data_IF_294956024868
#
_entry.id   IF_294956024868
#
_cell.length_a   1.000
_cell.length_b   1.000
_cell.length_c   1.000
_cell.angle_alpha   90.00
_cell.angle_beta   90.00
_cell.angle_gamma   90.00
#
_symmetry.space_group_name_H-M   'P 1'
#
loop_
_entity.id
_entity.type
_entity.pdbx_description
1 polymer ?
#
# COMPACT_ATOMS: atom_id res chain seq x y z
N UNK A 1 -49.90 -45.55 -27.55
CA UNK A 1 -48.51 -46.38 -27.11
C UNK A 1 -47.94 -44.74 -27.01
N UNK A 2 -48.04 -44.25 -25.44
CA UNK A 2 -47.83 -43.33 -24.62
C UNK A 2 -45.94 -43.13 -25.07
N UNK A 3 -45.39 -42.10 -25.59
CA UNK A 3 -44.07 -41.49 -24.88
C UNK A 3 -44.28 -41.32 -24.08
N UNK A 4 -43.32 -41.97 -23.01
CA UNK A 4 -42.32 -41.91 -21.92
C UNK A 4 -41.34 -40.73 -21.86
N UNK A 5 -41.29 -39.69 -21.57
CA UNK A 5 -40.12 -39.10 -21.86
C UNK A 5 -39.22 -38.81 -20.35
N UNK A 6 -37.87 -39.34 -19.94
CA UNK A 6 -37.17 -39.37 -19.05
C UNK A 6 -37.05 -38.23 -18.25
N UNK A 7 -37.26 -38.24 -16.87
CA UNK A 7 -36.98 -37.61 -15.96
C UNK A 7 -35.44 -36.78 -16.09
N UNK A 8 -35.78 -35.38 -16.34
CA UNK A 8 -34.29 -34.65 -16.90
C UNK A 8 -34.28 -34.05 -15.15
N UNK A 9 -32.96 -35.00 -14.83
CA UNK A 9 -32.30 -34.47 -13.27
C UNK A 9 -31.40 -33.30 -13.48
N UNK A 10 -31.30 -32.74 -11.67
CA UNK A 10 -30.43 -31.30 -12.36
C UNK A 10 -28.71 -31.58 -12.66
N UNK A 11 -28.57 -31.10 -13.71
CA UNK A 11 -27.14 -30.79 -14.54
C UNK A 11 -26.20 -30.25 -13.70
N UNK A 12 -25.72 -30.45 -12.39
CA UNK A 12 -24.43 -29.64 -12.14
C UNK A 12 -23.65 -30.94 -11.97
N UNK A 13 -23.25 -30.72 -13.20
CA UNK A 13 -21.44 -31.91 -12.69
C UNK A 13 -20.54 -30.36 -13.00
N UNK A 14 -20.09 -29.99 -11.17
CA UNK A 14 -19.16 -29.24 -11.13
C UNK A 14 -17.65 -30.04 -11.78
N UNK A 15 -17.20 -29.78 -12.07
CA UNK A 15 -15.59 -29.89 -12.96
C UNK A 15 -15.02 -29.48 -11.63
N UNK A 16 -14.30 -30.59 -11.10
CA UNK A 16 -13.58 -30.24 -9.64
C UNK A 16 -12.21 -29.45 -10.80
N UNK A 17 -12.12 -28.86 -10.98
CA UNK A 17 -10.44 -28.42 -11.39
C UNK A 17 -9.77 -28.14 -10.16
N UNK A 18 -8.77 -28.69 -9.71
CA UNK A 18 -7.36 -28.45 -8.68
C UNK A 18 -7.95 -27.98 -8.02
N UNK A 19 -8.35 -28.50 -6.45
CA UNK A 19 -8.46 -27.51 -5.41
C UNK A 19 -7.22 -26.52 -5.27
N UNK A 20 -7.93 -25.00 -5.42
CA UNK A 20 -7.29 -23.82 -4.55
C UNK A 20 -7.22 -24.47 -3.05
N UNK A 21 -6.23 -25.13 -2.66
CA UNK A 21 -5.92 -25.62 -1.66
C UNK A 21 -5.75 -24.05 -0.83
N UNK A 22 -6.44 -23.37 0.10
CA UNK A 22 -6.24 -22.35 1.09
C UNK A 22 -4.68 -21.84 1.61
N UNK A 23 -3.72 -21.64 0.72
CA UNK A 23 -2.46 -21.05 1.52
C UNK A 23 -2.63 -19.77 1.87
N UNK A 24 -2.57 -19.86 3.67
CA UNK A 24 -2.26 -18.87 4.57
C UNK A 24 -0.77 -17.84 3.68
N UNK A 25 -1.42 -16.84 4.24
CA UNK A 25 -0.12 -15.95 3.63
C UNK A 25 1.54 -16.59 4.08
N UNK A 26 1.55 -17.09 3.05
CA UNK A 26 3.21 -18.27 3.08
C UNK A 26 3.90 -16.95 3.04
N UNK A 27 4.30 -16.38 4.03
CA UNK A 27 5.53 -15.59 4.42
C UNK A 27 6.77 -16.63 3.54
N UNK A 28 7.16 -16.21 2.61
CA UNK A 28 7.92 -16.96 1.71
C UNK A 28 9.53 -17.05 2.38
N UNK A 29 9.60 -16.31 3.72
CA UNK A 29 10.52 -17.29 4.66
C UNK A 29 9.98 -16.83 5.70
N UNK A 30 10.01 -17.48 7.11
CA UNK A 30 9.37 -17.31 7.99
C UNK A 30 10.53 -16.37 8.72
N UNK A 31 11.07 -16.17 8.69
CA UNK A 31 12.37 -15.05 8.90
C UNK A 31 12.04 -14.35 9.05
N UNK A 32 11.00 -13.34 7.80
CA UNK A 32 10.65 -12.48 7.87
C UNK A 32 9.43 -12.13 8.53
N UNK A 33 8.32 -13.55 8.70
CA UNK A 33 7.45 -13.49 9.49
C UNK A 33 7.74 -12.95 10.95
N UNK A 34 8.60 -13.66 11.40
CA UNK A 34 9.20 -13.53 13.12
C UNK A 34 9.73 -12.01 12.93
N UNK A 35 10.15 -11.10 11.71
CA UNK A 35 11.36 -10.16 11.71
C UNK A 35 9.91 -9.24 12.34
N UNK A 36 9.08 -8.98 11.09
CA UNK A 36 7.53 -8.38 11.36
C UNK A 36 6.94 -8.51 12.45
N UNK A 37 6.49 -9.78 13.10
CA UNK A 37 5.74 -9.69 14.29
C UNK A 37 7.02 -9.33 15.71
N UNK A 38 8.39 -9.20 15.68
CA UNK A 38 9.46 -8.72 16.40
C UNK A 38 8.58 -7.05 16.44
N UNK A 39 9.08 -6.31 14.93
CA UNK A 39 9.06 -4.90 14.98
C UNK A 39 7.69 -4.16 15.65
N UNK A 40 6.77 -5.32 15.17
CA UNK A 40 5.43 -5.04 15.46
C UNK A 40 5.24 -4.65 16.83
N UNK A 41 5.68 -5.88 17.91
CA UNK A 41 5.75 -6.26 19.30
C UNK A 41 6.93 -5.09 20.01
N UNK A 42 8.45 -4.48 19.05
CA UNK A 42 8.31 -3.66 19.82
C UNK A 42 8.16 -2.34 19.55
N UNK A 43 7.28 -1.55 18.54
CA UNK A 43 6.71 -0.88 18.69
C UNK A 43 5.06 -0.15 19.18
N UNK A 44 4.77 -1.35 19.44
CA UNK A 44 3.49 -1.24 20.62
C UNK A 44 3.80 -1.80 21.80
N UNK A 45 5.48 -1.78 22.21
CA UNK A 45 5.87 -2.22 23.69
C UNK A 45 5.21 -3.35 24.31
N UNK A 46 4.92 -4.04 23.51
CA UNK A 46 4.30 -5.78 23.92
C UNK A 46 5.78 -6.75 24.30
N UNK A 47 5.64 -6.96 25.72
CA UNK A 47 6.59 -7.82 25.74
C UNK A 47 6.37 -8.93 25.05
N UNK A 48 7.74 -9.59 24.16
CA UNK A 48 7.59 -10.84 23.51
C UNK A 48 8.32 -12.17 24.71
N UNK A 49 7.24 -13.28 24.44
CA UNK A 49 7.70 -14.33 24.89
C UNK A 49 9.17 -14.63 25.13
N UNK A 50 9.83 -15.32 26.18
CA UNK A 50 11.23 -15.63 26.39
C UNK A 50 11.78 -16.67 25.43
N UNK A 51 10.39 -17.21 24.73
CA UNK A 51 11.06 -18.59 23.62
C UNK A 51 11.53 -18.21 22.85
N UNK A 52 10.99 -16.66 21.97
CA UNK A 52 11.30 -16.47 20.46
C UNK A 52 12.79 -15.80 20.86
N UNK A 53 13.41 -15.52 21.66
CA UNK A 53 14.51 -15.07 21.69
C UNK A 53 15.16 -16.06 20.92
N UNK A 54 15.92 -15.94 20.19
CA UNK A 54 17.01 -16.90 19.00
C UNK A 54 18.29 -16.32 20.10
N UNK A 55 18.56 -17.28 21.26
CA UNK A 55 20.03 -17.12 21.33
C UNK A 55 21.06 -17.02 20.11
N UNK A 56 21.99 -15.63 19.81
CA UNK A 56 22.76 -15.93 18.62
C UNK A 56 23.20 -17.24 18.60
N UNK A 57 23.62 -17.99 18.12
CA UNK A 57 24.19 -19.29 17.84
C UNK A 57 25.85 -18.56 17.70
N UNK A 58 26.38 -18.72 18.80
CA UNK A 58 27.72 -18.82 18.95
C UNK A 58 28.51 -19.73 17.79
N UNK A 59 28.63 -19.01 16.43
CA UNK A 59 29.95 -20.02 15.29
C UNK A 59 31.07 -19.21 16.35
N UNK A 60 31.50 -20.25 17.64
CA UNK A 60 32.86 -19.94 17.52
C UNK A 60 33.35 -20.82 17.32
N UNK A 61 34.79 -21.23 17.26
CA UNK A 61 35.55 -22.13 16.33
C UNK A 61 35.71 -21.84 14.86
N UNK A 62 37.07 -21.50 14.32
CA UNK A 62 38.58 -21.30 14.46
C UNK A 62 38.51 -20.24 13.43
N UNK A 63 39.94 -19.12 14.14
CA UNK A 63 40.96 -18.65 13.67
C UNK A 63 41.19 -17.32 14.32
N UNK A 64 41.53 -17.14 15.71
CA UNK A 64 42.86 -16.31 16.18
C UNK A 64 43.78 -16.20 15.49
N UNK A 65 44.27 -14.93 14.74
CA UNK A 65 44.78 -13.96 15.63
C UNK A 65 45.10 -12.72 14.88
N UNK A 66 45.08 -12.03 14.82
CA UNK A 66 45.81 -10.81 16.14
C UNK A 66 45.38 -9.36 15.48
N UNK A 67 45.67 -8.44 16.05
CA UNK A 67 45.79 -7.13 16.21
C UNK A 67 44.73 -6.11 16.92
N UNK A 68 44.42 -6.50 18.59
CA UNK A 68 45.16 -4.99 19.14
C UNK A 68 43.82 -3.92 19.46
N UNK A 69 42.77 -3.84 20.49
CA UNK A 69 42.54 -3.00 20.76
C UNK A 69 43.21 -1.30 20.82
N UNK A 70 41.41 -0.99 20.26
CA UNK A 70 41.66 0.61 20.76
C UNK A 70 39.77 0.90 20.50
N UNK A 71 39.76 1.21 22.04
CA UNK A 71 38.54 2.46 22.11
C UNK A 71 37.00 2.36 21.96
N UNK A 72 36.36 1.91 23.16
CA UNK A 72 35.28 2.52 23.56
C UNK A 72 35.14 3.87 23.64
N UNK A 73 34.18 4.62 22.44
CA UNK A 73 33.56 5.93 22.48
C UNK A 73 32.31 6.02 21.18
N UNK A 74 31.22 5.94 21.95
CA UNK A 74 30.10 6.21 21.52
C UNK A 74 29.53 7.94 21.33
N UNK A 75 30.06 8.28 19.82
CA UNK A 75 29.76 9.87 19.94
C UNK A 75 27.73 9.78 19.95
N UNK A 76 27.38 10.10 20.50
CA UNK A 76 25.99 11.60 20.74
C UNK A 76 26.23 12.28 19.98
N UNK A 77 26.45 12.63 18.89
CA UNK A 77 26.50 13.39 18.11
C UNK A 77 25.01 13.77 17.38
N UNK A 78 24.56 14.65 17.94
CA UNK A 78 23.08 15.12 18.08
C UNK A 78 23.49 16.12 17.20
N UNK A 79 23.90 16.14 15.82
CA UNK A 79 23.44 17.04 14.70
C UNK A 79 21.97 17.46 14.58
N UNK A 80 21.82 18.68 15.00
CA UNK A 80 20.69 19.93 15.27
C UNK A 80 20.88 19.80 13.35
N UNK A 81 20.23 19.17 12.98
CA UNK A 81 20.02 19.51 11.53
C UNK A 81 19.08 20.96 11.46
N UNK A 82 18.93 22.07 11.52
CA UNK A 82 18.60 22.76 10.94
C UNK A 82 18.31 22.82 9.41
N UNK A 83 17.14 22.15 9.58
CA UNK A 83 16.35 22.27 7.98
C UNK A 83 15.50 23.04 7.92
N UNK A 84 15.62 24.31 7.25
CA UNK A 84 16.17 25.76 6.73
C UNK A 84 14.68 25.13 6.05
N UNK A 85 13.22 25.08 7.01
CA UNK A 85 11.83 24.90 5.98
C UNK A 85 12.29 25.88 5.00
N UNK A 86 11.68 26.15 3.73
CA UNK A 86 11.40 27.26 2.50
C UNK A 86 10.37 27.80 3.49
N UNK A 87 10.07 29.20 3.17
CA UNK A 87 9.07 29.49 3.68
C UNK A 87 7.82 29.25 2.14
N UNK A 88 7.06 28.48 2.82
CA UNK A 88 5.82 28.01 1.94
C UNK A 88 4.93 29.76 1.75
N UNK A 89 5.37 30.16 0.44
CA UNK A 89 4.57 31.48 0.24
C UNK A 89 3.15 30.31 -0.54
N UNK A 90 2.36 31.09 0.52
CA UNK A 90 0.75 30.92 0.48
C UNK A 90 0.19 31.89 -0.67
N UNK A 91 -0.46 31.53 -1.33
CA UNK A 91 -1.05 32.59 -2.26
C UNK A 91 -2.11 33.73 -1.73
N UNK A 92 -1.33 35.13 -1.46
CA UNK A 92 -1.83 35.99 -1.29
C UNK A 92 -3.06 36.02 -2.06
N UNK A 93 -4.08 36.19 -0.90
CA UNK A 93 -5.82 36.35 -1.68
C UNK A 93 -5.96 37.80 -1.52
N UNK A 94 -5.32 38.42 -2.30
CA UNK A 94 -5.35 40.07 -3.00
C UNK A 94 -6.41 40.62 -2.42
N UNK A 95 -6.75 41.28 -1.46
CA UNK A 95 -7.25 43.02 -1.16
C UNK A 95 -8.75 42.52 -1.38
N UNK A 96 -10.10 42.78 -0.42
CA UNK A 96 -11.05 43.30 -0.48
C UNK A 96 -11.14 43.85 0.87
N UNK A 97 -11.01 45.55 0.82
CA UNK A 97 -11.58 46.22 2.24
C UNK A 97 -12.86 45.71 2.82
N UNK A 98 -12.73 45.60 4.34
CA UNK A 98 -13.55 46.49 5.25
C UNK A 98 -13.06 46.57 6.38
N UNK A 99 -12.39 47.23 7.22
CA UNK A 99 -12.23 48.01 8.48
C UNK A 99 -13.58 47.53 9.78
N UNK A 100 -13.19 46.78 10.82
CA UNK A 100 -13.56 47.03 11.82
C UNK A 100 -13.45 46.73 13.15
N UNK A 101 -12.05 47.68 13.55
CA UNK A 101 -11.69 47.39 14.75
C UNK A 101 -12.38 47.70 15.92
N UNK A 102 -13.01 46.80 16.46
CA UNK A 102 -13.45 47.13 17.76
C UNK A 102 -12.63 46.23 18.63
N UNK A 103 -11.63 47.30 19.40
CA UNK A 103 -10.98 47.88 20.45
C UNK A 103 -11.70 46.98 21.84
N UNK A 104 -11.10 45.73 22.01
CA UNK A 104 -11.42 45.31 23.44
C UNK A 104 -10.94 46.18 24.33
N UNK A 105 -11.15 46.96 25.45
CA UNK A 105 -10.98 47.14 26.55
C UNK A 105 -10.72 46.13 27.80
N UNK A 106 -9.47 45.70 27.82
CA UNK A 106 -9.05 45.47 29.58
C UNK A 106 -9.45 46.35 30.38
N UNK A 107 -10.26 45.97 31.10
CA UNK A 107 -10.35 46.58 33.01
C UNK A 107 -11.88 46.47 33.61
N UNK A 108 -12.04 46.41 34.47
CA UNK A 108 -12.65 46.64 35.88
C UNK A 108 -14.39 46.52 35.61
N UNK A 109 -14.73 45.44 36.46
CA UNK A 109 -15.27 45.85 37.65
C UNK A 109 -15.82 44.28 38.42
N UNK A 110 -15.16 44.54 39.86
CA UNK A 110 -16.10 44.09 40.79
C UNK A 110 -16.65 44.91 41.32
N UNK A 111 -18.18 44.29 40.61
CA UNK A 111 -19.30 44.87 41.45
C UNK A 111 -19.93 43.42 42.26
N UNK A 112 -20.01 43.31 43.22
CA UNK A 112 -20.84 42.85 44.06
C UNK A 112 -21.88 43.22 44.46
N UNK A 113 -23.06 43.14 44.27
CA UNK A 113 -24.47 43.40 45.16
C UNK A 113 -25.96 43.44 43.91
N UNK A 114 -26.20 43.14 44.19
CA UNK A 114 -27.97 43.28 43.77
C UNK A 114 -29.04 43.36 42.37
N UNK A 115 -30.10 42.97 42.18
CA UNK A 115 -31.25 41.85 43.09
C UNK A 115 -31.89 41.23 40.97
N UNK A 116 -31.93 39.76 41.52
CA UNK A 116 -32.52 38.90 40.90
C UNK A 116 -33.69 39.50 39.81
N UNK A 117 -33.74 39.86 38.77
CA UNK A 117 -34.61 40.77 37.99
C UNK A 117 -35.45 39.61 37.45
N UNK A 118 -36.65 39.25 36.99
CA UNK A 118 -36.86 38.60 36.60
C UNK A 118 -37.29 38.03 34.92
N UNK A 119 -37.00 39.07 34.12
CA UNK A 119 -36.71 39.16 32.98
C UNK A 119 -35.90 38.53 31.91
N UNK A 120 -34.47 38.09 32.74
CA UNK A 120 -33.22 37.31 32.02
C UNK A 120 -33.31 36.01 32.12
N UNK A 121 -34.36 35.12 32.19
CA UNK A 121 -34.59 33.91 32.32
C UNK A 121 -35.54 33.54 30.85
N UNK A 122 -36.13 34.81 30.27
CA UNK A 122 -36.02 34.43 28.65
C UNK A 122 -35.34 34.46 27.71
N UNK A 123 -33.89 34.92 27.89
CA UNK A 123 -33.39 35.29 26.73
C UNK A 123 -32.08 34.12 26.33
N UNK A 124 -31.96 33.16 27.43
CA UNK A 124 -30.94 32.25 28.07
C UNK A 124 -31.67 30.78 27.02
N UNK A 125 -33.28 30.92 27.15
CA UNK A 125 -33.73 29.83 26.02
C UNK A 125 -33.28 29.92 24.33
N UNK A 126 -33.57 31.19 24.19
CA UNK A 126 -32.95 31.55 22.79
C UNK A 126 -31.75 31.37 22.40
N UNK A 127 -30.86 31.65 23.34
CA UNK A 127 -29.24 31.27 23.35
C UNK A 127 -28.79 29.65 23.29
N UNK A 128 -29.60 29.07 23.51
CA UNK A 128 -29.50 27.38 23.50
C UNK A 128 -30.04 26.94 22.30
N UNK A 129 -31.00 27.54 21.76
CA UNK A 129 -31.69 26.80 20.53
C UNK A 129 -30.42 27.38 19.23
N UNK A 130 -29.94 28.62 19.27
CA UNK A 130 -28.72 28.80 18.26
C UNK A 130 -27.94 28.15 18.32
N UNK A 131 -27.40 28.01 19.75
CA UNK A 131 -26.02 26.88 19.86
C UNK A 131 -26.71 25.92 19.37
N UNK A 132 -27.51 24.59 19.49
CA UNK A 132 -27.80 23.62 19.03
C UNK A 132 -27.68 23.68 16.91
N UNK A 133 -28.42 24.89 16.54
CA UNK A 133 -28.48 25.17 15.59
C UNK A 133 -27.07 24.83 14.93
N UNK A 134 -26.42 25.98 15.41
CA UNK A 134 -24.61 25.81 14.98
C UNK A 134 -23.79 24.57 15.38
N UNK A 135 -24.22 23.62 16.04
CA UNK A 135 -23.77 22.68 16.47
C UNK A 135 -24.02 21.49 15.17
N UNK A 136 -25.41 21.15 14.85
CA UNK A 136 -25.83 20.39 14.15
C UNK A 136 -25.62 20.73 12.50
N UNK A 137 -24.80 22.40 12.18
CA UNK A 137 -24.73 22.80 10.73
C UNK A 137 -22.77 22.05 10.84
N UNK A 138 -22.27 22.30 11.97
CA UNK A 138 -20.97 21.71 12.11
C UNK A 138 -20.69 20.33 12.21
N UNK A 139 -21.68 19.39 12.72
CA UNK A 139 -21.77 18.23 12.55
C UNK A 139 -21.86 17.66 11.13
N UNK A 140 -23.00 18.08 10.58
CA UNK A 140 -23.20 18.10 9.15
C UNK A 140 -22.17 18.47 8.46
N UNK A 141 -21.38 20.11 8.51
CA UNK A 141 -20.43 19.90 7.60
C UNK A 141 -19.03 19.14 7.87
N UNK A 142 -19.28 18.41 8.90
CA UNK A 142 -17.52 17.48 9.46
C UNK A 142 -18.49 16.10 8.36
N UNK A 143 -19.45 15.53 8.92
CA UNK A 143 -20.24 14.76 7.73
C UNK A 143 -19.70 14.69 6.41
N UNK A 144 -19.97 15.87 5.88
CA UNK A 144 -19.57 16.40 4.20
C UNK A 144 -18.51 16.31 3.91
N UNK A 145 -17.66 17.14 4.70
CA UNK A 145 -16.61 16.96 4.84
C UNK A 145 -15.45 15.37 4.58
N UNK A 146 -16.00 14.65 5.88
CA UNK A 146 -15.22 13.15 6.03
C UNK A 146 -15.97 12.32 4.23
N UNK A 147 -16.80 12.48 3.68
CA UNK A 147 -17.61 11.90 2.62
C UNK A 147 -16.97 12.21 1.67
N UNK A 148 -16.77 13.62 1.44
CA UNK A 148 -15.80 14.11 0.38
C UNK A 148 -14.19 13.21 0.20
N UNK A 149 -13.82 13.29 1.42
CA UNK A 149 -12.61 12.69 1.75
C UNK A 149 -12.70 11.39 1.57
N UNK A 150 -13.57 10.10 1.82
CA UNK A 150 -13.56 9.41 1.20
C UNK A 150 -13.91 8.96 -0.52
N UNK A 151 -14.83 9.25 -0.81
CA UNK A 151 -14.81 10.17 -1.96
C UNK A 151 -13.23 9.90 -3.05
N UNK A 152 -13.04 11.46 -2.39
CA UNK A 152 -11.43 11.75 -3.29
C UNK A 152 -10.31 10.35 -2.94
N UNK A 153 -10.27 9.49 -1.80
CA UNK A 153 -9.43 8.79 -1.72
C UNK A 153 -9.65 7.15 -2.18
N UNK A 154 -11.26 6.76 -2.70
CA UNK A 154 -11.59 6.07 -3.48
C UNK A 154 -11.36 6.07 -5.48
N UNK A 155 -11.57 7.28 -5.72
CA UNK A 155 -10.46 7.57 -6.80
C UNK A 155 -9.39 7.48 -7.09
N UNK A 156 -8.73 7.86 -6.19
CA UNK A 156 -7.59 8.26 -5.99
C UNK A 156 -7.00 6.52 -6.27
N UNK A 157 -7.68 5.62 -5.91
CA UNK A 157 -7.11 4.17 -5.57
C UNK A 157 -7.77 3.31 -7.00
N UNK A 158 -8.80 3.51 -7.45
CA UNK A 158 -9.46 3.04 -9.05
C UNK A 158 -8.24 4.15 -9.58
N UNK A 159 -8.27 4.85 -9.89
CA UNK A 159 -7.43 5.64 -11.13
C UNK A 159 -5.81 5.30 -11.03
N UNK A 160 -5.30 4.67 -9.38
CA UNK A 160 -4.38 3.92 -9.56
C UNK A 160 -4.46 2.50 -10.41
N UNK A 161 -5.45 1.82 -9.89
CA UNK A 161 -5.60 0.18 -10.29
C UNK A 161 -5.51 0.07 -11.62
N UNK A 162 -6.99 1.32 -12.32
CA UNK A 162 -6.66 1.72 -13.73
C UNK A 162 -5.05 1.93 -14.85
N UNK A 163 -4.91 2.82 -13.94
CA UNK A 163 -3.39 3.03 -14.36
C UNK A 163 -2.14 1.71 -14.35
N UNK A 164 -2.07 0.69 -13.08
CA UNK A 164 -1.76 -0.55 -13.86
C UNK A 164 -1.98 -1.65 -14.46
N UNK A 165 -3.35 -1.51 -14.49
CA UNK A 165 -4.33 -2.44 -15.73
C UNK A 165 -3.58 -1.63 -17.09
N UNK A 166 -3.85 -0.71 -17.44
CA UNK A 166 -3.28 -0.06 -18.79
C UNK A 166 -1.75 -0.13 -18.87
N UNK A 167 -0.70 -0.14 -18.15
CA UNK A 167 0.41 -0.16 -18.05
C UNK A 167 0.90 -2.01 -18.38
N UNK A 168 0.31 -2.55 -17.79
CA UNK A 168 0.31 -4.05 -18.02
C UNK A 168 -0.22 -4.52 -19.72
N UNK A 169 -1.52 -3.87 -19.76
CA UNK A 169 -1.71 -4.17 -21.14
C UNK A 169 -0.49 -3.69 -22.15
N UNK A 170 0.10 -2.54 -21.94
CA UNK A 170 0.78 -2.04 -22.85
C UNK A 170 2.12 -2.46 -22.38
N UNK A 171 2.76 -2.94 -21.69
CA UNK A 171 3.75 -4.50 -21.44
C UNK A 171 3.47 -5.50 -22.24
N UNK A 172 2.33 -5.86 -22.44
CA UNK A 172 1.51 -7.12 -23.02
C UNK A 172 1.93 -7.01 -24.56
N UNK A 173 1.65 -5.76 -24.92
CA UNK A 173 1.39 -5.22 -26.69
C UNK A 173 3.50 -5.31 -27.10
N UNK A 174 4.11 -4.89 -26.03
CA UNK A 174 5.18 -4.22 -26.46
C UNK A 174 6.11 -5.72 -26.71
N UNK A 175 6.13 -6.86 -25.61
CA UNK A 175 6.63 -7.58 -25.42
C UNK A 175 6.02 -8.58 -26.88
N UNK A 176 4.74 -8.47 -27.33
CA UNK A 176 4.48 -9.48 -28.38
C UNK A 176 5.26 -8.72 -29.39
N UNK A 177 5.45 -7.48 -29.49
CA UNK A 177 5.96 -6.80 -30.98
C UNK A 177 7.34 -6.90 -30.57
N UNK A 178 7.86 -6.93 -29.55
CA UNK A 178 9.71 -7.57 -29.33
C UNK A 178 9.94 -8.79 -29.76
N UNK A 179 8.80 -9.54 -29.18
CA UNK A 179 9.46 -11.07 -29.84
C UNK A 179 8.81 -11.35 -31.25
N UNK A 180 7.90 -10.47 -32.48
CA UNK A 180 7.73 -10.53 -33.25
C UNK A 180 9.10 -10.27 -34.72
N UNK A 181 9.73 -9.05 -34.01
CA UNK A 181 10.45 -8.63 -34.41
C UNK A 181 11.99 -9.40 -34.53
N UNK A 182 12.09 -10.06 -32.41
CA UNK A 182 13.05 -10.75 -32.58
C UNK A 182 13.11 -12.26 -33.53
N UNK A 183 11.81 -12.76 -33.71
CA UNK A 183 11.29 -13.93 -34.88
C UNK A 183 11.75 -13.67 -35.75
N UNK A 184 11.92 -12.54 -36.47
CA UNK A 184 12.08 -12.10 -37.81
C UNK A 184 13.45 -12.10 -37.93
N UNK A 185 14.31 -11.27 -36.59
CA UNK A 185 15.68 -10.96 -37.66
C UNK A 185 16.32 -12.90 -37.38
N UNK A 186 15.95 -13.46 -36.00
CA UNK A 186 16.26 -14.95 -36.07
C UNK A 186 16.19 -15.94 -37.25
N UNK A 187 14.64 -15.54 -38.70
CA UNK A 187 14.94 -16.17 -39.51
C UNK A 187 15.38 -15.40 -40.74
N UNK A 188 15.83 -14.25 -40.66
CA UNK A 188 16.92 -13.45 -41.34
C UNK A 188 18.40 -14.28 -41.36
N UNK A 189 18.83 -14.54 -39.97
CA UNK A 189 20.04 -15.37 -39.46
C UNK A 189 19.86 -16.84 -40.61
N UNK A 190 18.75 -17.44 -40.15
CA UNK A 190 18.77 -18.70 -41.18
C UNK A 190 18.80 -18.86 -42.35
N UNK A 191 18.31 -17.29 -43.26
CA UNK A 191 18.54 -17.45 -44.48
C UNK A 191 19.73 -17.09 -45.40
N UNK A 192 20.78 -17.00 -43.97
CA UNK A 192 21.90 -16.98 -44.85
C UNK A 192 22.19 -15.42 -45.05
N UNK A 193 21.46 -14.74 -44.33
CA UNK A 193 21.34 -13.24 -44.77
C UNK A 193 22.75 -12.42 -43.58
N UNK A 194 24.15 -12.82 -43.56
CA UNK A 194 25.28 -13.35 -42.14
C UNK A 194 25.66 -11.73 -42.40
N UNK A 195 25.75 -10.71 -43.42
CA UNK A 195 26.18 -9.72 -43.74
C UNK A 195 25.41 -8.18 -42.85
N UNK A 196 24.21 -8.61 -42.45
CA UNK A 196 23.29 -7.57 -41.62
C UNK A 196 23.47 -7.12 -40.60
N UNK A 197 24.16 -5.92 -40.41
CA UNK A 197 24.06 -5.05 -38.62
C UNK A 197 23.13 -5.51 -38.13
N UNK A 198 22.05 -5.98 -38.11
CA UNK A 198 21.06 -5.70 -37.06
C UNK A 198 20.92 -7.90 -36.77
N UNK A 199 22.04 -8.31 -37.34
CA UNK A 199 22.29 -9.96 -36.37
C UNK A 199 23.38 -9.54 -35.17
N UNK A 200 24.25 -9.04 -35.87
CA UNK A 200 24.98 -8.56 -34.56
C UNK A 200 24.63 -7.58 -33.30
N UNK A 201 23.54 -6.57 -33.94
CA UNK A 201 22.79 -6.49 -32.53
C UNK A 201 22.08 -6.79 -32.16
N UNK A 202 21.23 -7.45 -32.51
CA UNK A 202 20.55 -8.59 -31.64
C UNK A 202 21.44 -9.63 -30.82
N UNK A 203 22.60 -10.05 -31.29
CA UNK A 203 23.50 -11.00 -29.99
C UNK A 203 24.15 -10.02 -29.04
N UNK A 204 24.23 -8.85 -29.33
CA UNK A 204 24.22 -7.55 -27.59
C UNK A 204 23.13 -7.39 -26.76
N UNK A 205 22.13 -7.22 -27.69
CA UNK A 205 21.10 -7.34 -27.07
C UNK A 205 19.75 -8.05 -26.02
N UNK A 206 20.63 -9.09 -26.76
CA UNK A 206 19.55 -10.75 -27.05
C UNK A 206 20.80 -11.48 -25.47
N UNK A 207 21.62 -11.41 -24.91
CA UNK A 207 22.26 -11.81 -24.09
C UNK A 207 21.86 -11.40 -22.33
N UNK A 208 22.07 -9.53 -22.13
CA UNK A 208 21.90 -8.69 -21.19
C UNK A 208 20.49 -8.94 -20.88
N UNK A 209 19.28 -9.09 -22.02
CA UNK A 209 18.25 -7.96 -21.88
C UNK A 209 16.82 -9.33 -21.82
N UNK A 210 17.00 -10.22 -21.88
CA UNK A 210 15.96 -11.02 -21.35
C UNK A 210 15.93 -11.33 -19.98
N UNK A 211 17.30 -11.31 -18.47
CA UNK A 211 16.74 -11.48 -17.81
C UNK A 211 16.68 -9.77 -17.42
N UNK A 212 15.69 -9.86 -16.73
CA UNK A 212 15.04 -8.47 -15.83
C UNK A 212 15.60 -8.65 -14.54
N UNK A 213 16.89 -8.32 -14.78
CA UNK A 213 17.95 -8.48 -13.71
C UNK A 213 17.97 -6.99 -13.21
N UNK A 214 17.69 -7.15 -11.82
CA UNK A 214 17.84 -5.40 -10.68
C UNK A 214 19.26 -4.72 -11.19
N UNK A 215 19.74 -4.24 -10.46
CA UNK A 215 20.72 -3.47 -9.88
C UNK A 215 22.17 -4.47 -9.98
N UNK A 216 21.36 -5.07 -8.66
CA UNK A 216 22.15 -6.35 -7.73
C UNK A 216 22.20 -7.69 -8.51
N UNK A 217 22.00 -7.61 -10.02
CA UNK A 217 22.26 -9.12 -10.55
C UNK A 217 20.94 -10.10 -10.29
N UNK A 218 20.41 -9.52 -9.46
CA UNK A 218 19.11 -11.09 -9.16
C UNK A 218 17.93 -10.50 -10.29
N UNK A 219 17.37 -12.00 -10.68
CA UNK A 219 16.45 -11.84 -11.64
C UNK A 219 15.52 -11.27 -10.75
N UNK A 220 14.97 -10.30 -11.09
CA UNK A 220 13.68 -9.90 -10.48
C UNK A 220 13.16 -10.74 -10.88
N UNK A 221 12.69 -11.85 -9.90
CA UNK A 221 11.91 -13.24 -10.16
C UNK A 221 10.29 -12.16 -10.00
N UNK A 222 9.97 -12.40 -11.56
CA UNK A 222 8.17 -12.09 -11.59
C UNK A 222 7.72 -12.61 -10.68
N UNK A 223 7.53 -12.29 -9.40
CA UNK A 223 6.66 -12.65 -8.34
C UNK A 223 5.39 -11.91 -8.58
N UNK A 224 4.62 -13.46 -8.66
CA UNK A 224 4.35 -13.62 -9.64
C UNK A 224 3.10 -12.90 -8.48
N UNK A 225 2.52 -11.63 -8.98
CA UNK A 225 1.86 -10.16 -9.08
C UNK A 225 0.74 -10.66 -9.18
N UNK A 226 0.09 -11.84 -8.35
CA UNK A 226 -1.13 -12.01 -8.06
C UNK A 226 -1.04 -11.37 -6.72
N UNK A 227 -0.63 -9.63 -6.81
CA UNK A 227 -1.82 -8.64 -6.88
C UNK A 227 -3.33 -9.05 -7.85
N UNK A 228 -3.58 -10.53 -7.65
CA UNK A 228 -5.19 -10.38 -7.33
C UNK A 228 -5.16 -9.51 -6.09
N UNK A 229 -4.86 -8.51 -6.02
CA UNK A 229 -5.57 -7.23 -4.66
C UNK A 229 -7.29 -7.95 -5.09
N UNK A 230 -7.39 -8.90 -4.89
CA UNK A 230 -8.76 -9.48 -4.05
C UNK A 230 -8.68 -8.38 -3.03
N UNK A 231 -9.43 -7.41 -3.18
CA UNK A 231 -9.94 -6.62 -1.94
C UNK A 231 -11.65 -7.34 -2.07
N UNK A 232 -11.49 -8.54 -1.46
CA UNK A 232 -11.53 -9.32 -0.64
C UNK A 232 -12.04 -8.44 0.55
N UNK A 233 -13.21 -7.39 0.61
CA UNK A 233 -13.76 -6.01 1.52
C UNK A 233 -14.70 -7.11 2.04
N UNK A 234 -14.20 -8.59 2.16
CA UNK A 234 -14.51 -8.97 3.79
C UNK A 234 -13.83 -8.37 4.41
N UNK A 235 -14.68 -7.13 5.51
CA UNK A 235 -15.22 -7.51 6.61
C UNK A 235 -15.10 -9.15 7.09
N UNK A 236 -14.11 -9.50 7.60
CA UNK A 236 -13.58 -10.34 8.53
C UNK A 236 -13.97 -9.25 9.79
N UNK A 237 -14.99 -9.44 9.93
CA UNK A 237 -16.14 -9.19 10.92
C UNK A 237 -16.00 -10.46 11.01
N UNK A 238 -14.94 -11.08 12.08
CA UNK A 238 -15.35 -12.63 12.39
C UNK A 238 -16.32 -12.86 12.61
N UNK A 239 -17.19 -12.87 11.62
CA UNK A 239 -18.09 -14.12 11.56
C UNK A 239 -17.80 -15.18 13.24
N UNK A 240 -17.56 -14.91 14.49
CA UNK A 240 -18.89 -15.60 15.54
C UNK A 240 -19.53 -16.21 14.39
N UNK A 241 -19.33 -17.54 13.53
CA UNK A 241 -19.70 -18.51 13.28
C UNK A 241 -19.47 -19.06 15.31
N UNK A 242 -20.62 -18.66 15.55
CA UNK A 242 -21.04 -19.70 16.84
C UNK A 242 -21.33 -21.12 15.89
N UNK A 243 -20.11 -21.33 16.10
CA UNK A 243 -20.20 -23.15 16.00
C UNK A 243 -20.56 -23.39 17.59
N UNK A 244 -22.13 -23.40 16.93
CA UNK A 244 -23.09 -24.77 18.13
C UNK A 244 -22.09 -25.59 18.11
N UNK A 245 -20.55 -25.79 18.73
CA UNK A 245 -20.04 -27.19 19.18
C UNK A 245 -20.96 -27.50 20.37
N UNK A 246 -21.73 -28.40 19.45
CA UNK A 246 -22.78 -29.49 20.04
C UNK A 246 -21.65 -31.14 20.26
N UNK A 247 -20.35 -30.64 20.35
CA UNK A 247 -19.29 -31.57 19.73
C UNK A 247 -18.80 -31.63 21.22
N UNK A 248 -19.11 -32.56 22.31
CA UNK A 248 -18.82 -32.95 23.49
C UNK A 248 -17.50 -33.60 23.60
N UNK A 249 -16.78 -33.00 24.57
CA UNK A 249 -15.70 -33.61 25.46
C UNK A 249 -14.95 -33.98 25.05
N UNK A 250 -13.59 -33.49 25.48
CA UNK A 250 -12.21 -34.10 26.04
C UNK A 250 -12.03 -33.19 27.05
N UNK A 251 -11.57 -33.60 28.36
CA UNK A 251 -11.33 -32.99 29.47
C UNK A 251 -9.95 -32.53 29.25
N UNK A 252 -9.34 -30.91 28.87
CA UNK A 252 -8.30 -29.83 29.12
C UNK A 252 -8.50 -29.86 30.61
N UNK A 253 -7.68 -29.97 31.56
CA UNK A 253 -7.40 -29.63 33.18
C UNK A 253 -7.75 -27.87 33.18
N UNK A 254 -8.89 -27.94 33.93
CA UNK A 254 -9.35 -26.68 34.51
C UNK A 254 -8.38 -25.78 34.62
N UNK A 255 -8.24 -24.66 33.90
CA UNK A 255 -7.79 -23.05 33.51
C UNK A 255 -8.82 -22.87 34.33
N UNK A 256 -9.02 -22.94 35.62
CA UNK A 256 -10.02 -21.74 36.68
C UNK A 256 -10.42 -20.46 35.65
N UNK A 257 -11.22 -20.14 35.12
CA UNK A 257 -11.33 -18.49 34.66
C UNK A 257 -11.72 -17.91 35.46
N UNK A 258 -10.53 -17.41 35.35
CA UNK A 258 -10.49 -16.04 36.62
C UNK A 258 -11.04 -15.21 36.01
N UNK A 259 -11.88 -15.04 36.06
CA UNK A 259 -13.33 -13.96 36.01
C UNK A 259 -13.14 -12.51 36.63
N UNK A 260 -11.64 -12.42 36.90
CA UNK A 260 -11.36 -10.86 37.00
C UNK A 260 -12.30 -10.20 36.58
N UNK A 261 -12.95 -9.99 37.52
CA UNK A 261 -14.11 -8.94 37.04
C UNK A 261 -13.92 -7.10 37.20
N UNK A 262 -13.63 -7.05 35.89
CA UNK A 262 -12.60 -5.50 35.54
C UNK A 262 -14.35 -4.88 35.71
N UNK A 263 -13.72 -3.48 36.44
CA UNK A 263 -14.81 -2.49 36.91
C UNK A 263 -15.49 -2.28 35.63
N UNK A 264 -16.65 -1.43 35.99
CA UNK A 264 -17.51 -1.30 34.54
C UNK A 264 -16.35 0.15 33.57
N UNK A 265 -16.08 0.25 34.32
CA UNK A 265 -15.09 2.09 34.22
C UNK A 265 -13.37 1.17 32.97
N UNK A 266 -13.25 0.40 33.29
CA UNK A 266 -11.54 -0.83 33.12
C UNK A 266 -12.25 -1.44 31.82
N UNK A 267 -13.29 -1.95 32.01
CA UNK A 267 -13.97 -2.58 30.82
C UNK A 267 -14.09 -1.49 29.74
N UNK A 268 -14.73 -0.10 29.98
CA UNK A 268 -15.00 0.92 28.96
C UNK A 268 -13.26 1.34 28.42
N UNK A 269 -12.48 1.48 29.19
CA UNK A 269 -11.30 1.86 28.89
C UNK A 269 -10.57 0.76 27.82
N UNK A 270 -10.60 -0.38 27.87
CA UNK A 270 -10.30 -1.88 27.45
C UNK A 270 -10.67 -1.39 25.92
N UNK A 271 -12.29 -1.20 25.76
CA UNK A 271 -13.10 -0.88 24.50
C UNK A 271 -12.15 0.28 23.47
N UNK A 272 -12.19 1.24 24.42
CA UNK A 272 -11.72 2.68 23.61
C UNK A 272 -10.19 2.35 23.37
N UNK A 273 -9.54 1.76 24.21
CA UNK A 273 -7.82 1.54 23.39
C UNK A 273 -8.28 0.18 22.45
N UNK A 274 -8.79 -0.43 22.28
CA UNK A 274 -9.07 -1.38 21.83
C UNK A 274 -9.40 -0.75 20.13
N UNK A 275 -10.53 0.32 20.42
CA UNK A 275 -10.92 0.74 18.68
C UNK A 275 -9.77 1.69 18.35
N UNK A 276 -8.65 2.42 19.42
CA UNK A 276 -8.00 3.29 18.93
C UNK A 276 -6.88 2.07 18.14
N UNK A 277 -7.12 1.01 18.85
CA UNK A 277 -5.38 0.47 18.44
C UNK A 277 -5.93 -0.08 17.29
N UNK A 278 -7.41 -0.76 16.77
CA UNK A 278 -8.38 -0.84 15.53
C UNK A 278 -7.58 -0.24 14.51
N UNK A 279 -8.27 1.11 14.70
CA UNK A 279 -8.33 2.29 14.00
C UNK A 279 -7.11 2.74 13.63
N UNK A 280 -6.00 2.70 14.46
CA UNK A 280 -4.09 2.61 13.89
C UNK A 280 -3.88 1.71 13.10
N UNK A 281 -4.11 0.48 13.15
CA UNK A 281 -3.98 -0.50 12.33
C UNK A 281 -4.62 -0.62 10.80
N UNK A 282 -5.84 0.18 10.66
CA UNK A 282 -6.86 0.05 9.69
C UNK A 282 -6.13 0.93 8.85
N UNK A 283 -5.87 2.94 9.40
CA UNK A 283 -5.26 3.39 8.86
C UNK A 283 -4.05 3.13 8.10
N UNK A 284 -3.07 2.36 8.86
CA UNK A 284 -1.40 2.09 8.46
C UNK A 284 -1.74 0.88 7.19
N UNK A 285 -2.54 -0.38 7.27
CA UNK A 285 -3.53 -0.97 6.07
C UNK A 285 -3.59 -0.31 4.66
N UNK A 286 -4.34 0.79 5.04
CA UNK A 286 -4.59 1.23 3.59
C UNK A 286 -3.41 2.67 3.33
N UNK A 287 -2.50 2.97 4.11
CA UNK A 287 -1.23 3.93 3.50
C UNK A 287 -0.51 2.82 2.90
N UNK A 288 -0.02 1.33 3.76
CA UNK A 288 0.64 0.84 2.69
C UNK A 288 0.33 0.08 1.53
N UNK A 289 -1.13 -0.08 1.47
CA UNK A 289 -1.59 -0.57 0.19
C UNK A 289 -2.03 0.88 -1.13
N UNK A 290 -1.75 2.14 -0.53
CA UNK A 290 -1.91 2.98 -1.66
C UNK A 290 -0.73 3.23 -1.92
N UNK A 291 0.58 2.85 -1.25
CA UNK A 291 2.18 3.02 -1.25
C UNK A 291 2.56 1.80 -1.94
N UNK A 292 1.92 0.70 -2.03
CA UNK A 292 2.78 -0.05 -3.08
C UNK A 292 1.99 -0.10 -4.02
N UNK A 293 0.43 0.66 -4.12
CA UNK A 293 -0.09 0.40 -5.77
C UNK A 293 1.13 1.59 -6.49
N UNK A 294 1.39 3.26 -5.78
CA UNK A 294 1.89 3.68 -6.50
C UNK A 294 3.23 3.01 -6.85
N UNK A 295 3.72 2.70 -6.28
CA UNK A 295 5.09 1.93 -6.07
C UNK A 295 5.13 0.51 -7.62
N UNK A 296 3.93 0.22 -7.77
CA UNK A 296 3.77 -0.63 -8.75
C UNK A 296 3.71 -0.02 -10.27
N UNK A 297 2.52 1.34 -9.92
CA UNK A 297 2.73 2.04 -11.40
C UNK A 297 4.30 2.84 -11.70
N UNK A 298 4.82 3.06 -10.48
CA UNK A 298 6.32 3.38 -11.11
C UNK A 298 7.56 2.04 -12.00
N UNK A 299 7.13 0.93 -10.96
CA UNK A 299 7.96 -0.38 -11.90
C UNK A 299 7.56 -0.79 -12.88
N UNK A 300 6.38 -0.66 -13.18
CA UNK A 300 5.59 -0.61 -14.91
C UNK A 300 5.96 0.34 -16.06
N UNK A 301 5.65 1.47 -15.01
CA UNK A 301 6.87 2.71 -16.53
C UNK A 301 7.66 2.31 -16.50
N UNK A 302 8.85 1.88 -15.61
CA UNK A 302 10.31 1.77 -15.59
C UNK A 302 10.35 0.68 -16.64
N UNK A 303 9.69 -0.61 -16.66
CA UNK A 303 9.96 -1.65 -17.63
C UNK A 303 8.98 -1.49 -18.63
N UNK A 304 8.15 -0.47 -19.07
CA UNK A 304 7.60 0.12 -20.32
C UNK A 304 8.84 0.75 -21.58
N UNK A 305 8.92 1.56 -20.23
CA UNK A 305 10.49 2.59 -20.96
C UNK A 305 11.47 1.62 -20.91
N UNK A 306 11.88 0.71 -20.73
CA UNK A 306 12.86 -0.17 -20.83
C UNK A 306 12.72 -0.59 -22.29
N UNK A 307 11.29 -1.72 -22.04
CA UNK A 307 10.77 -2.33 -23.25
C UNK A 307 10.74 -1.63 -24.95
N UNK A 308 10.39 -0.52 -24.51
CA UNK A 308 10.49 0.89 -25.74
C UNK A 308 11.58 1.39 -26.32
N UNK A 309 12.49 1.93 -25.04
CA UNK A 309 14.07 1.73 -25.69
C UNK A 309 14.59 0.59 -26.52
N UNK A 310 14.33 -0.75 -26.27
CA UNK A 310 14.99 -2.06 -26.57
C UNK A 310 14.33 -2.19 -28.16
N UNK A 311 12.96 -2.18 -28.03
CA UNK A 311 12.31 -2.60 -29.28
C UNK A 311 12.36 -1.27 -30.41
N UNK A 312 12.79 0.18 -29.51
CA UNK A 312 13.59 0.84 -30.60
C UNK A 312 14.77 0.94 -31.53
N UNK A 313 15.46 0.28 -30.32
CA UNK A 313 16.69 -0.21 -30.92
C UNK A 313 17.17 -1.14 -31.73
N UNK A 314 15.60 -1.92 -31.65
CA UNK A 314 15.87 -3.57 -32.46
C UNK A 314 15.31 -2.77 -33.77
N UNK A 315 13.79 -2.23 -34.12
CA UNK A 315 13.08 -1.88 -35.27
C UNK A 315 14.33 -0.66 -36.30
N UNK A 316 15.14 0.24 -35.71
CA UNK A 316 16.27 0.75 -36.07
C UNK A 316 17.14 0.32 -36.28
N UNK A 317 17.67 -0.85 -36.11
CA UNK A 317 18.95 -1.56 -36.72
C UNK A 317 18.06 -2.92 -37.42
N UNK A 318 16.72 -2.72 -38.06
CA UNK A 318 16.07 -3.48 -39.02
C UNK A 318 16.04 -2.73 -40.05
N UNK A 319 15.15 -1.46 -39.78
CA UNK A 319 14.92 -0.63 -41.14
C UNK A 319 15.73 0.50 -40.75
N UNK A 320 16.55 0.93 -40.30
CA UNK A 320 16.76 2.17 -39.68
C UNK A 320 18.50 2.50 -41.01
N UNK A 321 18.70 1.64 -41.61
CA UNK A 321 20.25 1.51 -41.98
C UNK A 321 20.50 2.41 -43.49
N UNK A 322 18.84 2.30 -44.16
CA UNK A 322 18.52 3.44 -45.53
C UNK A 322 18.20 4.47 -45.78
N UNK A 323 17.98 4.80 -44.44
CA UNK A 323 17.87 6.43 -44.58
C UNK A 323 18.62 7.61 -44.59
N UNK A 324 19.99 7.40 -44.36
CA UNK A 324 21.16 7.67 -45.42
C UNK A 324 21.43 7.61 -46.60
N UNK A 325 20.85 7.14 -47.49
CA UNK A 325 20.98 7.35 -48.85
C UNK A 325 20.33 8.61 -49.11
N UNK A 326 20.98 9.52 -48.54
CA UNK A 326 21.16 11.12 -49.11
C UNK A 326 22.09 10.71 -50.56
N UNK A 327 21.39 10.41 -51.97
CA UNK A 327 21.74 10.19 -53.08
C UNK A 327 22.75 11.80 -53.44
N UNK A 328 23.63 12.05 -53.33
CA UNK A 328 24.08 13.54 -53.31
C UNK A 328 24.42 14.23 -55.39
N UNK A 329 24.13 13.22 -55.86
CA UNK A 329 24.17 13.06 -57.46
C UNK A 329 23.01 13.28 -58.38
N UNK A 330 21.52 13.12 -57.58
CA UNK A 330 20.15 14.10 -58.23
C UNK A 330 19.87 15.58 -58.21
N UNK A 331 21.02 16.11 -58.47
CA UNK A 331 20.95 17.64 -58.88
C UNK A 331 21.93 17.88 -60.02
N UNK A 332 22.64 16.98 -60.90
CA UNK A 332 23.58 17.25 -62.09
C UNK A 332 22.62 17.04 -63.16
#
# INVERSE_FOLDING_TARGET
>A
MPIVLPSIGPLYTTTTTSGSRWTYFTYENEEQREQYEEDMARYFGVPLPSCIRRKPEVQEEEEAEELTMSNLRTPTSGHLLSTSFPPSTSPMKKDGASSNKMTLPLLQKLQLDSPTSPSDVLNEMEHSSEEEKKLRVSRERNRLHAQRTRIRKRELLESLKERIEALQDEFQLLKQAYDFHTTAVCLLKLGNVHDLPCVYRLEQVGIDAMEDRDKDGQLCESVHTTCSLHESDYDDEMHEHGMDVNSRTMTTPACIPIVLVCSKEERERVRRERNRLHARRARLRKKLVLEKSQQAVHDLRERNDRLRSRLSALVSSIYGLDACLDDPDATS
#
